data_IF_710246945782
#
_entry.id   IF_710246945782
#
_cell.length_a   1.000
_cell.length_b   1.000
_cell.length_c   1.000
_cell.angle_alpha   90.00
_cell.angle_beta   90.00
_cell.angle_gamma   90.00
#
_symmetry.space_group_name_H-M   'P 1'
#
loop_
_entity.id
_entity.type
_entity.pdbx_description
1 polymer ?
#
# COMPACT_ATOMS: atom_id res chain seq x y z
N UNK A 1 2.03 0.30 -1.35
CA UNK A 1 0.50 -0.41 -1.06
C UNK A 1 -0.42 0.35 -2.25
N UNK A 2 -1.10 -0.31 -3.18
CA UNK A 2 -2.54 -0.06 -3.61
C UNK A 2 -3.72 -0.43 -3.34
N UNK A 3 -4.69 0.25 -2.95
CA UNK A 3 -5.85 -0.65 -2.05
C UNK A 3 -7.11 0.30 -3.01
N UNK A 4 -7.77 -0.80 -3.52
CA UNK A 4 -9.34 -0.56 -4.63
C UNK A 4 -10.62 -1.45 -3.96
N UNK A 5 -11.26 -0.35 -3.72
CA UNK A 5 -12.68 -0.78 -3.49
C UNK A 5 -13.60 -1.51 -4.14
N UNK A 6 -14.00 -2.12 -4.44
CA UNK A 6 -15.05 -2.66 -5.33
C UNK A 6 -15.92 -3.75 -4.54
N UNK A 7 -16.77 -2.96 -3.30
CA UNK A 7 -17.45 -3.67 -2.79
C UNK A 7 -18.34 -4.12 -2.86
N UNK A 8 -19.24 -5.27 -2.14
CA UNK A 8 -20.66 -5.89 -2.81
C UNK A 8 -21.85 -4.83 -2.70
N UNK A 9 -22.64 -5.45 -3.49
CA UNK A 9 -24.15 -4.30 -3.52
C UNK A 9 -24.58 -4.36 -2.33
N UNK A 10 -25.58 -3.53 -1.97
CA UNK A 10 -26.23 -3.62 -0.45
C UNK A 10 -27.34 -4.99 -0.80
N UNK A 11 -28.10 -4.98 -1.96
CA UNK A 11 -28.89 -5.97 -2.45
C UNK A 11 -28.27 -7.60 -2.23
N UNK A 12 -26.94 -7.81 -2.20
CA UNK A 12 -26.51 -9.54 -1.52
C UNK A 12 -25.68 -9.11 -0.20
N UNK A 13 -26.03 -8.34 0.31
CA UNK A 13 -25.35 -8.33 1.98
C UNK A 13 -26.15 -9.68 2.73
N UNK A 14 -27.63 -9.77 2.29
CA UNK A 14 -28.50 -11.06 3.08
C UNK A 14 -26.85 -12.26 2.72
N UNK A 15 -26.53 -12.51 1.60
CA UNK A 15 -25.93 -13.82 0.99
C UNK A 15 -24.62 -13.45 2.03
N UNK A 16 -24.09 -12.54 1.25
CA UNK A 16 -22.49 -12.41 1.37
C UNK A 16 -22.08 -11.90 2.98
N UNK A 17 -22.78 -11.04 3.69
CA UNK A 17 -22.20 -10.46 4.89
C UNK A 17 -23.53 -9.66 5.15
N UNK A 18 -24.30 -10.83 5.97
CA UNK A 18 -25.61 -10.31 6.76
C UNK A 18 -25.51 -9.66 7.89
N UNK A 19 -24.55 -9.70 8.57
CA UNK A 19 -24.82 -9.45 9.71
C UNK A 19 -23.16 -8.42 9.92
N UNK A 20 -23.43 -7.26 10.91
CA UNK A 20 -22.69 -6.03 11.27
C UNK A 20 -21.70 -6.99 12.27
N UNK A 21 -20.04 -6.34 12.06
CA UNK A 21 -19.06 -6.83 13.10
C UNK A 21 -18.56 -5.53 13.64
N UNK A 22 -17.80 -5.58 14.64
CA UNK A 22 -16.61 -4.85 15.02
C UNK A 22 -15.69 -5.92 15.32
N UNK A 23 -14.65 -6.07 14.14
CA UNK A 23 -13.52 -6.26 13.76
C UNK A 23 -13.09 -6.86 15.04
N UNK A 24 -12.01 -7.70 15.67
CA UNK A 24 -11.44 -8.11 16.62
C UNK A 24 -10.08 -8.92 16.41
N UNK A 25 -9.91 -9.28 15.19
CA UNK A 25 -8.52 -9.82 14.50
C UNK A 25 -8.50 -10.02 13.15
N UNK A 26 -7.60 -10.28 12.81
CA UNK A 26 -7.78 -10.87 10.97
C UNK A 26 -7.31 -12.20 10.90
N UNK A 27 -7.89 -12.70 10.06
CA UNK A 27 -7.46 -14.24 9.48
C UNK A 27 -6.89 -14.17 7.96
N UNK A 28 -5.99 -14.72 8.07
CA UNK A 28 -4.96 -15.12 7.02
C UNK A 28 -5.46 -16.47 5.85
N UNK A 29 -5.84 -16.20 4.76
CA UNK A 29 -6.09 -17.57 4.06
C UNK A 29 -5.38 -17.47 3.02
N UNK A 30 -4.80 -18.49 1.84
CA UNK A 30 -4.83 -18.73 0.58
C UNK A 30 -5.59 -19.09 -0.31
N UNK A 31 -5.77 -18.50 -1.47
CA UNK A 31 -7.10 -18.96 -2.48
C UNK A 31 -7.22 -20.12 -3.05
N UNK A 32 -6.39 -20.60 -2.78
CA UNK A 32 -5.72 -21.93 -3.72
C UNK A 32 -5.80 -22.18 -5.05
N UNK A 33 -5.73 -20.64 -5.64
CA UNK A 33 -6.24 -20.48 -6.73
C UNK A 33 -5.18 -19.69 -7.78
N UNK A 34 -4.73 -19.62 -8.80
CA UNK A 34 -4.22 -18.46 -9.62
C UNK A 34 -4.41 -17.72 -10.25
N UNK A 35 -5.56 -16.88 -9.79
CA UNK A 35 -6.49 -15.66 -10.08
C UNK A 35 -6.01 -14.38 -9.43
N UNK A 36 -6.20 -13.36 -10.33
CA UNK A 36 -5.86 -12.16 -9.42
C UNK A 36 -6.54 -11.34 -8.52
N UNK A 37 -6.48 -10.66 -8.00
CA UNK A 37 -7.42 -9.94 -6.53
C UNK A 37 -8.27 -9.70 -7.13
N UNK A 38 -8.42 -8.78 -8.13
CA UNK A 38 -9.63 -8.37 -8.94
C UNK A 38 -10.59 -9.20 -9.29
N UNK A 39 -10.16 -10.52 -9.61
CA UNK A 39 -10.64 -11.98 -10.58
C UNK A 39 -11.79 -12.53 -8.85
N UNK A 40 -10.83 -13.09 -8.15
CA UNK A 40 -11.54 -13.19 -6.86
C UNK A 40 -12.61 -12.46 -6.33
N UNK A 41 -12.29 -11.63 -6.06
CA UNK A 41 -13.19 -10.54 -5.73
C UNK A 41 -14.68 -10.26 -6.11
N UNK A 42 -14.43 -9.88 -7.87
CA UNK A 42 -15.54 -9.80 -8.79
C UNK A 42 -16.28 -11.12 -8.86
N UNK A 43 -15.36 -12.47 -8.81
CA UNK A 43 -15.97 -13.62 -8.69
C UNK A 43 -17.18 -13.94 -7.41
N UNK A 44 -16.02 -13.60 -6.17
CA UNK A 44 -16.56 -13.52 -5.20
C UNK A 44 -18.22 -12.61 -4.52
N UNK A 45 -18.12 -11.54 -4.80
CA UNK A 45 -19.44 -10.30 -5.25
C UNK A 45 -20.48 -10.76 -6.10
N UNK A 46 -20.19 -11.32 -6.88
CA UNK A 46 -20.98 -11.54 -8.18
C UNK A 46 -21.94 -13.05 -8.61
N UNK A 47 -21.29 -13.74 -7.34
CA UNK A 47 -22.28 -15.38 -7.34
C UNK A 47 -23.10 -15.32 -6.21
N UNK A 48 -23.71 -16.26 -5.64
CA UNK A 48 -24.88 -16.43 -5.03
C UNK A 48 -24.39 -17.38 -3.80
N UNK A 49 -23.25 -17.67 -3.69
CA UNK A 49 -23.02 -18.76 -2.58
C UNK A 49 -22.87 -18.09 -1.00
N UNK A 50 -23.10 -18.37 0.01
CA UNK A 50 -22.89 -18.29 1.26
C UNK A 50 -21.40 -18.53 1.44
N UNK A 51 -20.00 -17.77 0.47
CA UNK A 51 -18.76 -18.20 1.04
C UNK A 51 -18.11 -16.80 0.65
N UNK A 52 -17.40 -15.88 1.33
CA UNK A 52 -17.02 -14.37 0.91
C UNK A 52 -15.78 -14.02 2.02
N UNK A 53 -14.50 -13.19 1.55
CA UNK A 53 -13.56 -12.77 2.14
C UNK A 53 -13.91 -10.80 1.75
N UNK A 54 -13.31 -10.30 2.84
CA UNK A 54 -12.97 -8.85 3.36
C UNK A 54 -11.93 -8.44 2.04
N UNK A 55 -11.03 -9.12 1.65
CA UNK A 55 -10.07 -8.95 0.92
C UNK A 55 -9.30 -9.45 0.12
N UNK A 56 -8.84 -9.66 -1.11
CA UNK A 56 -7.96 -10.37 -1.69
C UNK A 56 -6.88 -9.65 -1.98
N UNK A 57 -5.28 -10.52 -1.99
CA UNK A 57 -4.22 -9.51 -2.04
C UNK A 57 -3.49 -10.04 -3.35
N UNK A 58 -3.09 -9.95 -4.24
CA UNK A 58 -2.75 -10.06 -5.28
C UNK A 58 -0.88 -9.48 -5.52
N UNK A 59 0.16 -9.73 -6.47
CA UNK A 59 1.22 -9.08 -6.52
C UNK A 59 1.75 -7.47 -6.67
N UNK A 60 0.39 -6.81 -6.93
CA UNK A 60 0.04 -5.55 -7.16
C UNK A 60 -0.41 -5.04 -6.74
N UNK A 61 -1.90 -5.27 -6.12
CA UNK A 61 -2.90 -4.22 -5.24
C UNK A 61 -3.04 -5.61 -4.42
N UNK A 62 -4.15 -4.64 -3.44
CA UNK A 62 -5.61 -5.25 -2.65
C UNK A 62 -6.77 -4.66 -3.18
N UNK A 63 -7.97 -6.05 -2.96
CA UNK A 63 -9.11 -5.48 -3.65
C UNK A 63 -10.07 -6.02 -2.11
N UNK A 64 -10.66 -4.99 -1.60
CA UNK A 64 -11.69 -4.80 -0.87
C UNK A 64 -12.90 -5.04 -1.65
N UNK A 65 -13.59 -6.21 -1.04
CA UNK A 65 -14.68 -6.83 -1.43
C UNK A 65 -16.18 -6.65 -0.71
N UNK A 66 -15.78 -7.08 0.73
CA UNK A 66 -17.10 -6.79 2.26
C UNK A 66 -16.40 -5.67 3.23
N UNK A 67 -16.95 -4.67 3.63
CA UNK A 67 -17.28 -4.56 4.34
C UNK A 67 -16.53 -4.27 5.15
N UNK A 68 -15.41 -3.40 6.18
CA UNK A 68 -15.35 -4.36 7.74
C UNK A 68 -16.06 -4.02 8.87
N UNK A 69 -16.96 -3.10 8.45
CA UNK A 69 -18.02 -3.47 9.76
C UNK A 69 -19.02 -4.09 9.66
N UNK A 70 -19.02 -5.21 8.45
CA UNK A 70 -19.38 -6.88 8.60
C UNK A 70 -18.81 -7.72 8.19
N UNK A 71 -19.61 -8.98 8.61
CA UNK A 71 -18.91 -10.54 8.87
C UNK A 71 -19.13 -10.59 7.59
N UNK A 72 -17.94 -12.24 7.45
CA UNK A 72 -17.80 -12.43 5.88
C UNK A 72 -17.95 -14.12 6.04
N UNK A 73 -18.72 -14.80 5.61
CA UNK A 73 -18.30 -16.31 5.61
C UNK A 73 -16.93 -16.75 5.13
N UNK A 74 -16.12 -16.80 5.58
CA UNK A 74 -14.67 -17.33 5.61
C UNK A 74 -14.01 -18.96 6.46
N UNK A 75 -14.67 -18.83 7.93
CA UNK A 75 -13.69 -19.37 8.47
C UNK A 75 -14.27 -20.93 8.66
N UNK A 76 -14.98 -21.02 7.98
CA UNK A 76 -15.66 -22.66 8.29
C UNK A 76 -16.40 -22.73 9.67
N UNK A 77 -16.14 -22.42 10.67
CA UNK A 77 -16.72 -22.54 11.84
C UNK A 77 -18.23 -21.82 12.31
N UNK A 78 -19.02 -22.19 11.35
CA UNK A 78 -20.45 -21.78 11.49
C UNK A 78 -20.73 -20.82 11.70
N UNK A 79 -22.50 -20.95 11.73
CA UNK A 79 -22.85 -19.04 11.72
C UNK A 79 -22.24 -18.39 12.74
N UNK A 80 -21.72 -18.74 13.95
CA UNK A 80 -21.82 -17.64 15.06
C UNK A 80 -20.28 -17.70 15.72
N UNK A 81 -19.59 -18.66 14.67
CA UNK A 81 -18.16 -19.15 15.15
C UNK A 81 -17.24 -17.79 15.13
N UNK A 82 -16.84 -17.34 16.07
CA UNK A 82 -15.68 -16.04 15.75
C UNK A 82 -15.00 -15.66 14.81
N UNK A 83 -14.73 -16.72 13.88
CA UNK A 83 -13.89 -16.51 12.57
C UNK A 83 -14.79 -15.70 11.82
N UNK A 84 -15.59 -16.63 11.49
CA UNK A 84 -16.87 -15.20 10.14
C UNK A 84 -17.56 -14.52 11.08
N UNK A 85 -17.57 -13.99 12.38
CA UNK A 85 -18.37 -12.95 13.38
C UNK A 85 -17.64 -11.92 14.10
N UNK A 86 -15.87 -11.58 13.28
CA UNK A 86 -15.18 -11.14 14.67
C UNK A 86 -14.21 -10.61 13.65
N UNK A 87 -13.59 -11.30 12.71
CA UNK A 87 -12.30 -11.37 11.94
C UNK A 87 -12.54 -10.95 10.20
N UNK A 88 -11.49 -10.06 10.09
CA UNK A 88 -11.02 -9.51 8.76
C UNK A 88 -10.25 -10.70 8.16
N UNK A 89 -11.32 -11.09 7.21
CA UNK A 89 -10.50 -12.24 6.14
C UNK A 89 -9.80 -11.68 5.14
N UNK A 90 -8.43 -11.78 4.69
CA UNK A 90 -7.72 -11.61 3.77
C UNK A 90 -7.19 -12.70 2.85
N UNK A 91 -7.63 -12.88 1.75
CA UNK A 91 -7.28 -13.92 1.10
C UNK A 91 -5.89 -13.64 -0.12
N UNK A 92 -4.69 -14.41 0.13
CA UNK A 92 -3.04 -14.21 -0.55
C UNK A 92 -3.71 -14.76 -2.33
N UNK A 93 -3.70 -14.15 -2.84
CA UNK A 93 -3.52 -14.94 -4.49
C UNK A 93 -2.12 -15.53 -4.98
N UNK A 94 -2.48 -16.70 -5.97
CA UNK A 94 -1.20 -17.04 -6.64
C UNK A 94 -1.04 -18.29 -5.80
N UNK A 95 -1.40 -18.82 -4.53
CA UNK A 95 -0.96 -19.62 -4.05
C UNK A 95 -0.85 -21.05 -4.67
N UNK A 96 -2.00 -20.92 -5.69
CA UNK A 96 -1.62 -22.54 -6.28
C UNK A 96 -0.33 -23.34 -6.79
N UNK A 97 0.05 -22.05 -7.75
CA UNK A 97 1.16 -22.43 -8.79
C UNK A 97 2.34 -21.79 -7.40
N UNK A 98 2.29 -20.64 -6.51
CA UNK A 98 3.07 -20.38 -6.23
C UNK A 98 4.24 -19.49 -6.85
N UNK A 99 5.51 -19.35 -6.60
CA UNK A 99 6.01 -18.68 -7.40
C UNK A 99 6.56 -16.92 -7.22
N UNK A 100 7.08 -15.95 -8.12
CA UNK A 100 7.41 -14.50 -7.79
C UNK A 100 6.08 -14.05 -7.62
N UNK A 101 4.90 -14.17 -8.10
CA UNK A 101 3.64 -13.10 -8.12
C UNK A 101 2.79 -13.78 -6.56
N UNK A 102 3.30 -15.39 -6.18
CA UNK A 102 2.75 -15.25 -4.49
C UNK A 102 3.40 -14.67 -4.05
N UNK A 103 5.03 -14.88 -3.81
CA UNK A 103 5.98 -14.29 -3.11
C UNK A 103 5.89 -12.60 -2.67
N UNK A 104 5.48 -12.10 -3.86
CA UNK A 104 4.93 -10.34 -3.61
C UNK A 104 3.66 -9.99 -3.25
N UNK A 105 2.69 -11.29 -3.16
CA UNK A 105 1.56 -11.13 -3.09
C UNK A 105 1.66 -11.23 -1.26
N UNK A 106 2.30 -12.15 -0.94
CA UNK A 106 2.29 -12.54 0.52
C UNK A 106 3.35 -10.88 1.29
N UNK A 107 4.02 -10.80 0.43
CA UNK A 107 4.47 -9.26 1.32
C UNK A 107 3.83 -8.22 1.38
N UNK A 108 2.97 -7.42 0.24
CA UNK A 108 2.17 -6.86 -0.17
C UNK A 108 1.23 -7.55 1.02
N UNK A 109 0.39 -8.64 1.34
CA UNK A 109 -0.47 -8.67 2.09
C UNK A 109 0.09 -8.74 3.64
N UNK A 110 1.36 -8.75 3.70
CA UNK A 110 1.72 -8.63 5.38
C UNK A 110 2.34 -7.11 5.78
N UNK A 111 2.41 -6.23 4.49
CA UNK A 111 2.20 -5.30 4.74
C UNK A 111 1.03 -4.25 4.88
N UNK A 112 0.22 -4.53 4.44
CA UNK A 112 -1.12 -4.59 4.48
C UNK A 112 -2.14 -4.57 5.82
N UNK A 113 -1.75 -6.23 6.45
CA UNK A 113 -1.98 -6.50 7.68
C UNK A 113 -1.43 -5.99 8.72
N UNK A 114 0.01 -5.57 8.68
CA UNK A 114 0.74 -4.49 9.72
C UNK A 114 0.14 -2.95 9.58
N UNK A 115 -0.47 -2.48 8.21
CA UNK A 115 -0.99 -0.83 8.01
C UNK A 115 -2.69 -1.39 8.90
N UNK A 116 -3.41 -2.32 9.19
CA UNK A 116 -4.73 -2.53 9.56
C UNK A 116 -4.48 -3.33 11.31
N UNK A 117 -3.22 -3.07 11.38
CA UNK A 117 -3.07 -3.66 12.74
C UNK A 117 -2.51 -2.26 13.56
N UNK A 118 -2.12 -1.72 13.06
CA UNK A 118 -1.85 0.02 13.25
C UNK A 118 -2.83 0.92 13.26
N UNK A 119 -4.22 1.19 12.26
CA UNK A 119 -5.35 1.64 12.20
C UNK A 119 -6.45 0.78 13.36
N UNK A 120 -6.08 0.26 13.80
CA UNK A 120 -6.86 -0.73 14.88
C UNK A 120 -6.35 -0.57 16.22
N UNK A 121 -5.22 -0.21 16.22
CA UNK A 121 -4.01 -0.47 17.96
C UNK A 121 -4.03 -1.60 17.93
N UNK A 122 -3.77 -2.36 17.16
CA UNK A 122 -3.57 -4.35 17.12
C UNK A 122 -2.01 -4.53 17.45
N UNK A 123 -2.25 -5.77 18.45
CA UNK A 123 -0.43 -6.02 18.44
C UNK A 123 -0.80 -7.51 17.31
N UNK A 124 0.62 -7.88 17.08
CA UNK A 124 0.80 -8.77 16.02
C UNK A 124 -0.06 -10.19 16.39
N UNK A 125 -0.69 -10.18 18.01
CA UNK A 125 -1.36 -11.62 18.39
C UNK A 125 -2.74 -11.25 17.77
N UNK A 126 -3.04 -10.66 17.10
CA UNK A 126 -4.56 -10.44 16.76
C UNK A 126 -4.36 -10.53 15.06
N UNK A 127 -3.37 -11.58 14.57
CA UNK A 127 -3.00 -12.11 13.31
C UNK A 127 -3.53 -13.75 13.48
N UNK A 128 -4.52 -13.88 13.17
CA UNK A 128 -4.58 -15.90 13.18
C UNK A 128 -5.04 -16.10 11.35
N UNK A 129 -4.68 -17.81 11.44
CA UNK A 129 -4.93 -18.47 10.45
C UNK A 129 -6.29 -19.23 10.20
N UNK A 130 -6.79 -19.54 8.80
CA UNK A 130 -8.12 -19.97 8.92
C UNK A 130 -8.17 -21.72 9.76
N UNK A 131 -6.79 -21.90 9.70
CA UNK A 131 -6.41 -23.26 10.45
C UNK A 131 -7.04 -22.98 11.90
N UNK A 132 -6.64 -22.09 12.83
CA UNK A 132 -7.09 -21.91 14.04
C UNK A 132 -8.92 -22.00 14.49
N UNK A 133 -9.90 -22.01 13.09
CA UNK A 133 -10.84 -22.02 13.29
C UNK A 133 -11.80 -23.46 13.21
N UNK A 134 -10.78 -23.65 11.80
CA UNK A 134 -11.68 -25.18 11.10
C UNK A 134 -10.89 -26.27 11.51
N UNK A 135 -9.44 -26.41 11.51
CA UNK A 135 -8.56 -27.27 11.10
C UNK A 135 -8.29 -27.69 9.21
N UNK A 136 -8.48 -26.50 8.92
CA UNK A 136 -8.74 -26.33 7.25
C UNK A 136 -6.85 -26.22 7.26
N UNK A 137 -6.20 -26.97 6.65
CA UNK A 137 -5.13 -26.83 5.94
C UNK A 137 -5.25 -25.19 4.86
N UNK A 138 -5.20 -23.67 5.52
CA UNK A 138 -4.81 -22.70 4.87
C UNK A 138 -5.02 -21.45 6.12
N UNK A 139 -3.84 -20.88 5.58
CA UNK A 139 -2.79 -20.27 4.58
C UNK A 139 -2.20 -22.09 4.24
N UNK A 140 -2.25 -22.50 2.90
CA UNK A 140 -1.87 -23.95 2.88
C UNK A 140 -0.41 -23.37 2.63
N UNK A 141 0.30 -22.82 1.71
CA UNK A 141 1.70 -22.27 0.83
C UNK A 141 2.42 -21.40 2.50
N UNK A 142 1.70 -20.72 2.72
CA UNK A 142 2.23 -19.81 3.77
C UNK A 142 2.48 -20.30 4.56
N UNK A 143 1.80 -21.77 5.42
CA UNK A 143 1.91 -22.47 6.18
C UNK A 143 3.24 -23.58 5.86
N UNK A 144 3.16 -23.71 4.33
CA UNK A 144 3.98 -24.58 3.94
C UNK A 144 5.58 -23.78 4.17
N UNK A 145 5.59 -22.86 3.73
CA UNK A 145 7.04 -21.69 3.78
C UNK A 145 6.82 -20.67 5.12
N UNK A 146 6.63 -21.45 6.03
CA UNK A 146 6.17 -21.08 7.63
C UNK A 146 5.82 -20.37 7.78
N UNK A 147 4.24 -20.54 8.52
CA UNK A 147 3.66 -19.24 9.40
C UNK A 147 4.34 -18.30 10.08
N UNK A 148 5.36 -18.53 10.84
CA UNK A 148 6.42 -17.75 11.83
C UNK A 148 6.77 -16.93 10.78
N UNK A 149 7.84 -17.29 9.55
CA UNK A 149 8.32 -16.65 8.73
C UNK A 149 7.44 -15.28 8.39
N UNK A 150 6.19 -15.43 7.69
CA UNK A 150 4.88 -14.65 7.54
C UNK A 150 4.37 -13.48 8.98
N UNK A 151 4.63 -14.32 10.08
CA UNK A 151 4.24 -13.27 11.08
C UNK A 151 5.71 -12.49 11.69
N UNK A 152 6.69 -12.58 11.00
CA UNK A 152 7.84 -12.02 10.98
C UNK A 152 7.63 -11.41 10.55
N UNK A 153 8.03 -11.17 9.20
CA UNK A 153 7.45 -10.05 8.04
C UNK A 153 6.47 -9.20 8.21
N UNK A 154 5.32 -9.73 8.72
CA UNK A 154 4.26 -8.72 9.35
C UNK A 154 4.86 -8.10 10.50
N UNK A 155 5.65 -8.26 10.86
CA UNK A 155 6.08 -7.59 12.61
C UNK A 155 7.13 -6.57 11.58
N UNK A 156 7.96 -6.94 10.90
CA UNK A 156 9.19 -6.33 9.98
C UNK A 156 8.47 -4.40 9.94
N UNK A 157 7.14 -4.54 8.74
CA UNK A 157 6.42 -3.43 8.38
C UNK A 157 5.40 -2.54 9.44
N UNK A 158 5.27 -3.80 10.97
CA UNK A 158 4.96 -3.28 11.80
C UNK A 158 5.31 -1.97 12.60
N UNK A 159 6.89 -2.68 12.58
CA UNK A 159 7.44 -2.15 13.30
C UNK A 159 7.99 -0.62 12.56
N UNK A 160 7.49 0.77 13.27
CA UNK A 160 8.15 1.53 13.45
C UNK A 160 9.87 1.86 13.52
N UNK A 161 10.04 1.72 12.30
CA UNK A 161 11.62 1.91 11.78
C UNK A 161 12.06 3.31 11.95
N UNK A 162 13.15 3.59 12.73
CA UNK A 162 13.18 4.77 12.83
C UNK A 162 14.05 5.01 11.47
N UNK A 163 14.10 6.35 11.16
CA UNK A 163 14.38 6.61 9.59
C UNK A 163 15.85 6.43 10.04
N UNK A 164 16.64 5.44 9.74
CA UNK A 164 18.66 5.99 9.64
C UNK A 164 18.89 6.60 9.03
N UNK A 165 18.96 7.88 9.79
CA UNK A 165 19.29 9.35 9.19
C UNK A 165 20.87 8.93 9.04
N UNK A 166 21.51 7.87 9.65
CA UNK A 166 22.89 7.35 9.39
C UNK A 166 23.42 7.24 7.75
N UNK A 167 22.48 7.74 6.42
CA UNK A 167 22.93 7.62 5.30
C UNK A 167 22.55 8.64 4.42
N UNK A 168 21.26 9.57 5.54
CA UNK A 168 20.90 11.06 4.74
C UNK A 168 21.96 11.92 5.77
N UNK A 169 23.17 12.42 5.30
CA UNK A 169 23.74 13.55 5.43
C UNK A 169 22.59 14.73 5.81
N UNK A 170 22.14 14.94 7.30
CA UNK A 170 21.75 16.21 7.52
C UNK A 170 21.64 17.05 6.57
N UNK A 171 20.64 17.28 5.79
CA UNK A 171 20.31 18.49 4.77
C UNK A 171 21.05 19.30 5.34
N UNK A 172 21.97 19.64 4.62
CA UNK A 172 23.29 20.87 4.97
C UNK A 172 22.36 22.05 5.77
N UNK A 173 22.95 22.59 6.99
CA UNK A 173 22.71 23.56 7.30
C UNK A 173 23.73 25.31 6.67
N UNK A 174 24.10 24.23 4.81
CA UNK A 174 24.55 25.34 4.27
C UNK A 174 22.78 26.24 3.60
N UNK A 175 23.87 27.54 3.53
CA UNK A 175 22.93 28.77 3.02
C UNK A 175 22.26 28.50 2.06
N UNK A 176 21.27 28.75 1.91
CA UNK A 176 20.46 28.55 0.79
C UNK A 176 21.26 29.62 -0.85
N UNK A 177 22.14 29.06 -1.93
CA UNK A 177 22.75 28.83 -2.69
C UNK A 177 21.21 30.02 -3.53
N UNK A 178 21.88 30.91 -4.83
CA UNK A 178 21.24 31.92 -5.63
C UNK A 178 21.45 30.79 -7.37
N UNK A 179 20.15 30.26 -7.69
CA UNK A 179 20.03 29.86 -9.10
C UNK A 179 19.79 31.15 -9.85
N UNK A 180 20.44 31.86 -11.11
CA UNK A 180 20.19 32.68 -11.21
C UNK A 180 20.13 32.01 -12.85
N UNK A 181 19.04 32.32 -13.76
CA UNK A 181 18.68 31.57 -15.17
C UNK A 181 19.86 32.00 -16.23
N UNK A 182 19.84 31.36 -17.25
CA UNK A 182 20.08 31.92 -18.54
C UNK A 182 19.66 33.10 -19.18
N UNK A 183 20.07 33.11 -20.66
CA UNK A 183 20.13 34.30 -21.50
C UNK A 183 18.29 33.63 -21.96
N UNK A 184 18.09 32.13 -22.30
CA UNK A 184 16.73 31.92 -22.63
C UNK A 184 16.11 31.00 -21.30
N UNK A 185 14.84 31.21 -21.38
CA UNK A 185 13.77 30.40 -20.57
C UNK A 185 14.34 28.92 -19.86
N UNK A 186 14.07 28.79 -18.93
CA UNK A 186 14.25 27.05 -18.43
C UNK A 186 13.10 26.37 -17.92
N UNK A 187 13.38 25.29 -18.46
CA UNK A 187 12.15 24.43 -17.78
C UNK A 187 12.25 23.57 -16.59
N UNK A 188 11.20 24.22 -15.80
CA UNK A 188 11.36 23.37 -14.22
C UNK A 188 10.55 22.26 -13.99
N UNK A 189 11.26 21.12 -13.54
CA UNK A 189 10.76 19.62 -13.87
C UNK A 189 10.19 19.27 -12.50
N UNK A 190 9.41 18.19 -12.01
CA UNK A 190 8.77 17.78 -11.21
C UNK A 190 10.16 16.84 -10.29
N UNK A 191 10.58 16.29 -11.31
CA UNK A 191 11.82 14.74 -10.79
C UNK A 191 13.12 15.17 -12.04
N UNK A 192 14.04 14.56 -11.39
CA UNK A 192 15.63 14.58 -11.52
C UNK A 192 15.49 13.92 -13.05
N UNK A 193 14.63 13.35 -13.58
CA UNK A 193 14.32 12.68 -14.81
C UNK A 193 14.11 13.71 -15.71
N UNK A 194 13.72 14.34 -15.52
CA UNK A 194 13.12 15.65 -16.19
C UNK A 194 11.41 15.29 -17.22
N UNK A 195 10.80 14.24 -16.39
CA UNK A 195 10.09 13.49 -17.01
C UNK A 195 8.14 14.06 -16.97
N UNK A 196 8.64 15.24 -16.32
CA UNK A 196 7.34 15.91 -15.52
C UNK A 196 7.36 17.52 -15.77
N UNK A 197 7.11 18.66 -17.12
CA UNK A 197 7.00 19.41 -16.38
C UNK A 197 6.35 20.60 -15.40
N UNK A 198 6.51 21.34 -14.44
CA UNK A 198 5.76 21.81 -13.86
C UNK A 198 5.86 23.72 -13.67
N UNK A 199 6.78 24.18 -14.73
CA UNK A 199 6.82 25.80 -14.73
C UNK A 199 7.90 26.09 -15.15
N UNK A 200 8.51 27.05 -15.43
CA UNK A 200 9.79 27.91 -15.88
C UNK A 200 9.95 28.81 -15.44
N UNK A 201 11.48 29.32 -15.24
CA UNK A 201 11.92 30.34 -15.23
C UNK A 201 12.04 31.32 -16.32
N UNK A 202 11.88 32.59 -16.28
CA UNK A 202 12.61 33.28 -17.32
C UNK A 202 13.87 33.80 -17.30
N UNK A 203 14.45 34.57 -18.58
CA UNK A 203 15.75 34.86 -19.05
C UNK A 203 16.34 35.38 -17.52
N UNK A 204 17.53 35.25 -16.56
CA UNK A 204 17.80 35.85 -16.04
C UNK A 204 16.96 36.10 -14.41
N UNK A 205 16.22 35.28 -14.41
CA UNK A 205 15.22 35.16 -13.46
C UNK A 205 16.37 34.71 -11.71
N UNK A 206 16.28 35.41 -11.21
CA UNK A 206 16.97 34.65 -9.85
C UNK A 206 15.73 33.78 -8.79
N UNK A 207 16.80 33.13 -8.01
CA UNK A 207 15.39 32.12 -7.27
C UNK A 207 16.53 31.02 -6.43
N UNK A 208 15.75 30.81 -5.31
CA UNK A 208 16.56 29.91 -4.44
C UNK A 208 17.06 28.66 -5.05
N UNK A 209 18.16 28.44 -4.42
CA UNK A 209 18.74 26.84 -4.81
C UNK A 209 19.17 26.87 -3.83
N UNK A 210 18.82 25.26 -3.40
CA UNK A 210 18.81 23.95 -2.88
C UNK A 210 20.21 22.73 -2.46
N UNK A 211 20.79 22.84 -4.21
CA UNK A 211 21.81 22.32 -4.38
C UNK A 211 21.03 21.67 -5.92
N UNK A 212 22.44 20.42 -5.69
CA UNK A 212 22.05 19.62 -6.53
C UNK A 212 22.18 18.85 -6.77
N UNK A 213 20.72 17.64 -7.43
CA UNK A 213 20.68 16.36 -6.90
C UNK A 213 19.91 15.56 -8.60
N UNK A 214 21.23 14.27 -8.76
CA UNK A 214 21.34 13.86 -10.04
C UNK A 214 21.74 14.63 -10.76
N UNK A 215 22.37 15.39 -11.07
CA UNK A 215 22.71 16.41 -12.16
C UNK A 215 21.77 17.25 -12.31
N UNK A 216 20.78 18.02 -11.36
CA UNK A 216 19.73 19.11 -11.86
C UNK A 216 19.82 19.87 -10.92
N UNK A 217 19.42 20.75 -10.85
CA UNK A 217 19.56 22.07 -9.64
C UNK A 217 17.78 22.08 -8.93
N UNK A 218 18.04 21.86 -7.98
CA UNK A 218 16.87 21.79 -7.04
C UNK A 218 16.27 23.20 -6.95
N UNK A 219 15.72 24.22 -7.46
CA UNK A 219 15.00 25.53 -7.22
C UNK A 219 13.71 25.93 -6.37
N UNK A 220 13.44 26.39 -6.02
CA UNK A 220 12.21 27.02 -5.21
C UNK A 220 12.18 28.85 -6.01
N UNK A 221 11.07 28.92 -7.11
CA UNK A 221 10.54 29.81 -7.64
C UNK A 221 9.35 30.38 -7.73
N UNK A 222 9.52 31.58 -8.33
CA UNK A 222 7.83 32.61 -7.65
C UNK A 222 6.96 31.74 -9.14
N UNK A 223 5.93 31.56 -8.69
CA UNK A 223 5.14 31.29 -9.49
C UNK A 223 4.51 32.49 -10.28
N UNK A 224 4.39 32.96 -11.58
CA UNK A 224 3.93 34.19 -12.07
C UNK A 224 4.05 35.78 -11.22
N UNK A 225 4.54 35.92 -10.52
CA UNK A 225 4.95 37.20 -10.07
C UNK A 225 3.88 37.06 -8.89
N UNK A 226 3.03 35.91 -8.64
CA UNK A 226 1.88 35.73 -7.20
C UNK A 226 3.18 35.42 -5.81
N UNK A 227 2.13 35.33 -4.92
CA UNK A 227 2.67 34.85 -3.33
C UNK A 227 3.44 33.60 -3.40
N UNK A 228 3.17 32.98 -4.14
CA UNK A 228 2.82 31.28 -3.85
C UNK A 228 4.24 30.77 -5.26
N UNK A 229 5.09 29.70 -3.86
CA UNK A 229 6.18 29.65 -4.77
C UNK A 229 6.35 28.07 -4.77
N UNK A 230 6.83 27.38 -5.84
CA UNK A 230 7.07 25.82 -6.16
C UNK A 230 8.43 25.37 -5.71
N UNK A 231 8.75 24.45 -5.70
CA UNK A 231 10.04 23.41 -5.94
C UNK A 231 10.04 22.63 -7.15
N UNK A 232 11.07 22.77 -7.86
CA UNK A 232 11.35 22.04 -8.61
C UNK A 232 12.98 21.36 -9.69
N UNK A 233 13.04 21.03 -10.46
CA UNK A 233 14.60 20.66 -11.24
C UNK A 233 14.41 21.41 -12.45
N UNK A 234 15.91 22.25 -12.59
CA UNK A 234 16.41 22.61 -13.68
C UNK A 234 17.58 21.77 -14.20
N UNK A 235 17.73 21.52 -15.47
CA UNK A 235 18.44 21.10 -16.20
C UNK A 235 19.94 21.57 -16.26
N UNK A 236 19.94 22.90 -16.35
CA UNK A 236 20.84 23.99 -16.63
C UNK A 236 22.05 24.19 -14.66
N UNK A 237 23.04 23.85 -14.96
CA UNK A 237 24.03 23.83 -13.42
C UNK A 237 24.55 24.86 -13.26
N UNK A 238 24.83 25.93 -14.37
CA UNK A 238 25.82 27.36 -14.52
C UNK A 238 24.86 28.01 -14.06
N UNK A 239 24.17 28.19 -13.45
CA UNK A 239 23.23 29.23 -12.56
C UNK A 239 23.51 29.16 -11.12
N UNK A 240 24.06 27.70 -10.60
CA UNK A 240 24.24 27.64 -9.31
C UNK A 240 25.64 28.55 -9.05
N UNK A 241 24.80 29.82 -8.05
CA UNK A 241 26.08 30.16 -7.53
C UNK A 241 25.66 30.19 -5.89
#
# INVERSE_FOLDING_TARGET
>A
MQITKMLVPKERYEIKCPYEMNPEFIIVHNTANDASAMAEISYMIGNNNKISFHCAVDNTRIVQGIPFNRNSWNAGDGKNGDGNRKGISIEICYSKSGGEDFENAEKLAAEYIAYLLKQYNWKIDRVKKHQDFSNKNCPHRTLEEGWQNFINLISFYLEDKPINNDGIENGSDEEVKTYQNGSTSEIVYADTNCTKRIGSLDPRERCDCFGIFNDRAMVRYQVNGTNNFKIGFCKWLGGVN
#
